data_IF_637172181563
#
_entry.id   IF_637172181563
#
_cell.length_a   1.000
_cell.length_b   1.000
_cell.length_c   1.000
_cell.angle_alpha   90.00
_cell.angle_beta   90.00
_cell.angle_gamma   90.00
#
_symmetry.space_group_name_H-M   'P 1'
#
loop_
_entity.id
_entity.type
_entity.pdbx_description
1 polymer ?
#
# COMPACT_ATOMS: atom_id res chain seq x y z
N UNK A 1 -5.35 7.52 36.38
CA UNK A 1 -4.72 8.81 35.78
C UNK A 1 -3.33 8.13 34.79
N UNK A 2 -2.51 6.83 35.40
CA UNK A 2 -1.44 6.37 34.94
C UNK A 2 -1.61 5.92 32.99
N UNK A 3 -2.78 5.41 33.23
CA UNK A 3 -3.29 4.81 31.59
C UNK A 3 -3.44 6.01 30.47
N UNK A 4 -3.92 6.97 31.25
CA UNK A 4 -4.15 7.74 30.05
C UNK A 4 -2.83 8.40 29.63
N UNK A 5 -2.19 8.52 30.97
CA UNK A 5 -0.28 9.38 30.52
C UNK A 5 0.06 8.45 29.08
N UNK A 6 0.16 6.95 29.52
CA UNK A 6 0.92 6.27 29.25
C UNK A 6 0.38 6.21 27.38
N UNK A 7 -1.05 6.04 27.18
CA UNK A 7 -1.53 5.94 25.99
C UNK A 7 -1.25 7.30 25.23
N UNK A 8 -1.19 8.17 26.19
CA UNK A 8 -1.04 9.83 25.44
C UNK A 8 0.78 9.87 24.86
N UNK A 9 1.49 8.94 25.82
CA UNK A 9 3.38 9.24 25.31
C UNK A 9 3.00 8.18 24.33
N UNK A 10 2.42 7.16 24.17
CA UNK A 10 2.84 6.10 22.88
C UNK A 10 2.08 6.61 21.26
N UNK A 11 0.82 7.35 21.78
CA UNK A 11 -0.03 7.69 20.66
C UNK A 11 1.27 9.01 20.14
N UNK A 12 1.63 9.98 20.54
CA UNK A 12 2.57 10.71 20.56
C UNK A 12 3.86 10.54 19.90
N UNK A 13 4.59 9.37 20.25
CA UNK A 13 5.70 8.56 19.98
C UNK A 13 5.13 7.96 18.53
N UNK A 14 4.10 7.24 18.60
CA UNK A 14 3.58 6.87 16.72
C UNK A 14 3.07 7.47 15.98
N UNK A 15 2.49 8.99 16.42
CA UNK A 15 2.74 10.26 15.52
C UNK A 15 3.65 10.94 15.22
N UNK A 16 4.71 11.28 15.96
CA UNK A 16 5.97 11.28 15.72
C UNK A 16 7.17 10.77 14.82
N UNK A 17 6.91 9.13 14.84
CA UNK A 17 7.60 8.50 14.30
C UNK A 17 6.62 8.04 12.83
N UNK A 18 5.88 8.10 12.71
CA UNK A 18 5.00 8.07 11.38
C UNK A 18 5.34 9.08 10.33
N UNK A 19 6.40 10.07 11.00
CA UNK A 19 7.17 11.74 9.82
C UNK A 19 8.10 11.42 9.99
N UNK A 20 8.79 10.74 10.96
CA UNK A 20 10.16 10.73 11.76
C UNK A 20 10.89 9.68 10.61
N UNK A 21 10.18 8.56 10.54
CA UNK A 21 10.76 7.16 9.76
C UNK A 21 11.67 7.69 8.47
N UNK A 22 10.39 8.15 6.92
CA UNK A 22 10.85 8.42 5.68
C UNK A 22 12.09 9.57 5.55
N UNK A 23 11.83 10.57 6.82
CA UNK A 23 12.70 11.42 6.59
C UNK A 23 14.54 10.76 7.19
N UNK A 24 14.65 9.73 7.88
CA UNK A 24 15.82 9.41 8.27
C UNK A 24 16.19 8.31 6.88
N UNK A 25 15.69 7.64 5.92
CA UNK A 25 15.79 7.14 5.48
C UNK A 25 16.54 7.78 4.13
N UNK A 26 15.56 8.91 3.89
CA UNK A 26 16.34 9.82 2.50
C UNK A 26 17.24 10.59 3.18
N UNK A 27 17.32 11.07 4.88
CA UNK A 27 18.72 11.80 5.13
C UNK A 27 20.08 10.66 4.98
N UNK A 28 19.47 9.65 5.35
CA UNK A 28 20.54 8.27 4.68
C UNK A 28 21.20 8.15 4.06
N UNK A 29 20.10 8.00 2.86
CA UNK A 29 20.47 7.91 1.57
C UNK A 29 21.29 8.88 0.69
N UNK A 30 20.71 10.48 1.15
CA UNK A 30 21.91 11.76 1.26
C UNK A 30 23.22 11.47 1.27
N UNK A 31 23.00 11.75 2.57
CA UNK A 31 24.42 10.44 3.39
C UNK A 31 25.56 10.01 2.85
N UNK A 32 24.62 8.64 2.30
CA UNK A 32 25.44 7.57 1.65
C UNK A 32 25.99 8.59 0.33
N UNK A 33 25.18 8.93 -0.05
CA UNK A 33 25.77 9.25 -1.90
C UNK A 33 26.62 10.38 -1.66
N UNK A 34 27.03 11.24 -0.86
CA UNK A 34 28.07 12.36 -0.16
C UNK A 34 29.68 11.22 0.28
N UNK A 35 28.89 10.21 1.22
CA UNK A 35 30.07 9.72 1.56
C UNK A 35 30.90 9.38 0.05
N UNK A 36 29.91 8.66 -0.53
CA UNK A 36 30.67 7.96 -1.58
C UNK A 36 31.25 8.65 -2.79
N UNK A 37 30.49 9.93 -2.87
CA UNK A 37 31.30 10.83 -3.90
C UNK A 37 32.35 11.56 -3.51
N UNK A 38 32.71 11.67 -2.02
CA UNK A 38 33.62 12.66 -1.34
C UNK A 38 35.17 11.50 -1.06
N UNK A 39 34.78 10.65 -0.74
CA UNK A 39 35.97 9.78 -0.21
C UNK A 39 35.82 8.35 -0.25
N UNK A 40 37.09 7.65 -0.66
CA UNK A 40 37.09 5.87 -0.29
C UNK A 40 36.39 5.49 0.52
N UNK A 41 36.31 5.93 2.19
CA UNK A 41 36.31 5.59 3.25
C UNK A 41 34.51 5.60 2.95
N UNK A 42 34.56 4.05 3.00
CA UNK A 42 32.60 3.68 2.89
C UNK A 42 31.38 4.92 3.90
N UNK A 43 30.52 4.51 3.93
CA UNK A 43 29.47 5.67 4.74
C UNK A 43 29.59 4.76 6.25
N UNK A 44 29.84 6.17 7.32
CA UNK A 44 30.05 6.13 8.39
C UNK A 44 29.04 5.49 9.25
N UNK A 45 29.37 4.80 10.38
CA UNK A 45 28.48 3.89 11.10
C UNK A 45 27.22 4.64 11.52
N UNK A 46 26.90 5.55 11.49
CA UNK A 46 25.93 6.46 12.16
C UNK A 46 24.97 6.57 10.73
N UNK A 47 25.48 5.91 9.74
CA UNK A 47 24.16 5.92 8.23
C UNK A 47 23.99 4.61 8.61
N UNK A 48 24.53 3.41 8.82
CA UNK A 48 23.96 2.26 9.08
C UNK A 48 22.98 2.17 10.60
N UNK A 49 23.17 3.10 11.45
CA UNK A 49 21.56 3.02 12.48
C UNK A 49 20.49 3.93 11.60
N UNK A 50 20.34 4.88 10.85
CA UNK A 50 19.48 5.48 10.47
C UNK A 50 18.77 4.55 9.20
N UNK A 51 19.61 3.64 8.64
CA UNK A 51 19.35 2.66 8.19
C UNK A 51 18.36 1.61 8.69
N UNK A 52 19.01 1.43 9.43
CA UNK A 52 18.20 -0.07 10.78
C UNK A 52 16.94 0.90 11.46
N UNK A 53 17.49 2.02 11.79
CA UNK A 53 15.81 2.33 12.49
C UNK A 53 14.93 2.80 10.79
N UNK A 54 15.08 3.45 10.02
CA UNK A 54 14.02 3.37 8.97
C UNK A 54 13.36 1.63 8.40
N UNK A 55 14.36 0.90 8.40
CA UNK A 55 13.65 -0.75 8.11
C UNK A 55 12.53 -1.00 9.45
N UNK A 56 13.24 -1.02 10.66
CA UNK A 56 12.41 -1.29 11.62
C UNK A 56 10.86 -0.05 11.74
N UNK A 57 11.19 1.14 11.56
CA UNK A 57 9.86 1.60 11.28
C UNK A 57 8.81 1.30 10.47
N UNK A 58 9.33 0.83 9.05
CA UNK A 58 8.78 -0.08 7.90
C UNK A 58 8.15 -1.07 8.46
N UNK A 59 9.23 -1.75 9.52
CA UNK A 59 8.34 -3.48 9.65
C UNK A 59 7.55 -3.07 10.55
N UNK A 60 7.43 -2.51 12.01
CA UNK A 60 6.33 -2.04 12.74
C UNK A 60 4.91 -1.45 11.99
N UNK A 61 5.39 -0.76 10.92
CA UNK A 61 4.11 -0.20 10.41
C UNK A 61 3.00 -1.36 9.39
N UNK A 62 4.17 -2.12 8.94
CA UNK A 62 3.80 -3.32 8.09
C UNK A 62 3.37 -4.41 9.23
N UNK A 63 3.59 -4.86 10.49
CA UNK A 63 3.00 -5.42 11.40
C UNK A 63 2.03 -5.02 12.33
N UNK A 64 1.73 -3.31 12.01
CA UNK A 64 0.29 -2.97 12.71
C UNK A 64 -0.77 -2.83 11.81
N UNK A 65 -0.01 -2.97 10.26
CA UNK A 65 -1.14 -3.00 8.70
C UNK A 65 -1.87 -4.27 8.70
N UNK A 66 -0.84 -5.57 9.17
CA UNK A 66 -1.32 -7.05 9.61
C UNK A 66 -2.09 -7.45 10.50
N UNK A 67 -1.98 -6.58 11.69
CA UNK A 67 -2.62 -7.12 12.85
C UNK A 67 -3.95 -6.31 13.05
N UNK A 68 -4.80 -5.81 12.04
CA UNK A 68 -5.65 -4.41 12.44
C UNK A 68 -7.04 -5.60 12.74
N UNK A 69 -6.90 -6.87 11.66
CA UNK A 69 -8.31 -7.36 11.88
C UNK A 69 -7.76 -9.02 12.57
N UNK A 70 -8.00 -8.98 13.96
CA UNK A 70 -7.22 -9.91 14.97
C UNK A 70 -8.23 -11.01 14.84
N UNK A 71 -9.30 -11.06 14.68
CA UNK A 71 -10.48 -12.12 14.06
C UNK A 71 -11.17 -12.04 13.24
N UNK A 72 -11.95 -13.26 12.19
CA UNK A 72 -12.67 -12.81 11.17
C UNK A 72 -13.91 -11.79 11.68
N UNK A 73 -14.69 -12.41 12.82
CA UNK A 73 -15.53 -10.62 13.19
C UNK A 73 -15.16 -9.41 13.16
N UNK A 74 -13.64 -8.93 13.47
CA UNK A 74 -13.38 -8.21 13.64
C UNK A 74 -13.72 -7.40 11.85
N UNK A 75 -12.95 -8.48 10.97
CA UNK A 75 -13.15 -7.58 9.58
C UNK A 75 -14.27 -8.01 8.65
N UNK A 76 -14.99 -8.70 9.30
CA UNK A 76 -17.01 -8.61 8.81
C UNK A 76 -17.30 -7.04 9.50
N UNK A 77 -17.11 -7.10 10.87
CA UNK A 77 -17.97 -5.61 11.40
C UNK A 77 -17.26 -4.45 10.70
N UNK A 78 -15.80 -4.18 10.27
CA UNK A 78 -15.19 -3.67 9.67
C UNK A 78 -15.74 -3.39 8.19
N UNK A 79 -15.63 -4.40 7.68
CA UNK A 79 -16.54 -3.96 5.79
C UNK A 79 -17.63 -4.01 6.20
N UNK A 80 -18.41 -4.46 6.98
CA UNK A 80 -20.05 -3.88 7.31
C UNK A 80 -19.82 -2.54 7.92
N UNK A 81 -18.98 -1.93 8.32
CA UNK A 81 -18.93 -0.47 8.45
C UNK A 81 -18.59 0.20 7.51
N UNK A 82 -18.03 -0.11 6.32
CA UNK A 82 -17.69 0.32 5.35
C UNK A 82 -16.23 0.80 4.86
N UNK A 83 -15.81 0.14 5.57
CA UNK A 83 -14.19 0.33 5.67
C UNK A 83 -13.44 0.08 4.60
N UNK A 84 -12.99 0.93 3.71
CA UNK A 84 -12.46 0.29 2.02
C UNK A 84 -11.54 -0.66 2.11
N UNK A 85 -10.70 -0.83 3.19
CA UNK A 85 -9.63 -1.71 3.25
C UNK A 85 -10.38 -3.06 3.55
N UNK A 86 -11.33 -3.22 4.45
CA UNK A 86 -12.47 -4.65 5.56
C UNK A 86 -12.57 -4.91 3.96
N UNK A 87 -13.30 -4.51 3.08
CA UNK A 87 -13.74 -4.40 2.02
C UNK A 87 -13.17 -5.32 1.38
N UNK A 88 -12.25 -4.76 0.86
CA UNK A 88 -11.18 -5.31 0.02
C UNK A 88 -11.13 -6.70 0.51
N UNK A 89 -10.15 -6.84 1.78
CA UNK A 89 -9.87 -7.86 1.97
C UNK A 89 -10.58 -9.18 2.81
N UNK A 90 -12.01 -8.90 2.98
CA UNK A 90 -13.04 -9.47 2.74
C UNK A 90 -13.24 -9.84 0.94
N UNK A 91 -13.16 -8.92 0.55
CA UNK A 91 -13.77 -9.56 -0.89
C UNK A 91 -12.24 -10.91 -1.27
N UNK A 92 -11.50 -10.37 -1.27
CA UNK A 92 -10.19 -11.33 -1.46
C UNK A 92 -10.24 -12.41 -0.41
N UNK A 93 -10.70 -12.62 0.38
CA UNK A 93 -11.07 -13.89 1.16
C UNK A 93 -12.47 -14.71 0.62
N UNK A 94 -13.46 -14.06 -0.17
CA UNK A 94 -14.38 -14.85 -0.88
C UNK A 94 -14.23 -14.86 -2.08
N UNK A 95 -13.01 -14.28 -2.90
CA UNK A 95 -11.99 -14.73 -4.17
C UNK A 95 -12.02 -16.49 -3.58
N UNK A 96 -11.01 -16.88 -2.83
CA UNK A 96 -10.02 -17.54 -2.27
C UNK A 96 -11.11 -19.07 -1.80
N UNK A 97 -12.23 -18.10 -1.42
CA UNK A 97 -13.72 -19.24 -1.07
C UNK A 97 -14.50 -19.73 -2.42
N UNK A 98 -13.85 -18.88 -3.77
CA UNK A 98 -14.87 -18.88 -4.74
C UNK A 98 -15.94 -18.92 -5.24
N UNK A 99 -16.19 -17.04 -3.83
CA UNK A 99 -17.18 -16.21 -4.03
C UNK A 99 -17.21 -15.35 -4.79
N UNK A 100 -16.82 -15.76 -6.36
CA UNK A 100 -16.30 -14.50 -7.00
C UNK A 100 -17.18 -13.64 -7.40
N UNK A 101 -18.48 -13.70 -6.92
CA UNK A 101 -19.89 -12.78 -7.05
C UNK A 101 -19.70 -11.82 -5.81
N UNK A 102 -19.37 -12.58 -4.97
CA UNK A 102 -19.21 -11.41 -3.97
C UNK A 102 -18.06 -10.50 -3.27
N UNK A 103 -17.10 -11.75 -4.47
CA UNK A 103 -15.73 -10.68 -4.41
C UNK A 103 -16.24 -9.67 -5.02
N UNK A 104 -16.10 -9.46 -6.33
CA UNK A 104 -16.41 -8.53 -6.86
C UNK A 104 -17.28 -7.34 -6.57
N UNK A 105 -18.47 -7.70 -5.85
CA UNK A 105 -19.41 -6.74 -5.00
C UNK A 105 -18.58 -5.77 -4.11
N UNK A 106 -17.86 -6.58 -2.87
CA UNK A 106 -16.98 -6.09 -1.78
C UNK A 106 -15.83 -5.20 -2.67
N UNK A 107 -15.14 -5.98 -3.27
CA UNK A 107 -13.99 -5.04 -4.01
C UNK A 107 -14.18 -3.82 -4.85
N UNK A 108 -15.40 -3.91 -5.61
CA UNK A 108 -15.86 -2.48 -6.08
C UNK A 108 -16.68 -1.63 -4.80
N UNK A 109 -17.31 -1.94 -4.09
CA UNK A 109 -17.33 -0.95 -3.04
C UNK A 109 -16.41 0.05 -2.22
N UNK A 110 -15.09 -1.27 -2.36
CA UNK A 110 -14.10 -0.42 -1.46
C UNK A 110 -13.33 0.18 -2.86
N UNK A 111 -13.49 0.25 -4.01
CA UNK A 111 -12.97 0.71 -5.36
C UNK A 111 -13.95 2.07 -5.65
N UNK A 112 -14.72 2.15 -5.27
CA UNK A 112 -15.68 3.39 -5.36
C UNK A 112 -15.26 4.11 -4.05
N UNK A 113 -14.82 3.92 -3.28
CA UNK A 113 -14.63 4.58 -1.83
C UNK A 113 -12.91 5.21 -2.18
N UNK A 114 -12.41 4.91 -2.97
CA UNK A 114 -11.24 5.33 -3.27
C UNK A 114 -9.67 4.50 -2.90
N UNK A 115 -10.24 3.22 -2.26
CA UNK A 115 -9.19 2.59 -2.23
C UNK A 115 -8.07 1.78 -3.74
N UNK A 116 -7.36 2.37 -3.86
CA UNK A 116 -6.61 2.01 -4.87
C UNK A 116 -5.61 0.59 -5.39
N UNK A 117 -5.74 0.11 -4.25
CA UNK A 117 -6.05 -1.30 -4.29
C UNK A 117 -6.85 -2.31 -4.47
N UNK A 118 -8.19 -1.62 -4.11
CA UNK A 118 -9.41 -2.74 -4.86
C UNK A 118 -9.70 -2.25 -6.38
N UNK A 119 -8.96 -1.12 -6.65
CA UNK A 119 -8.89 -0.73 -8.19
C UNK A 119 -8.57 -1.62 -8.98
N UNK A 120 -7.40 -1.96 -8.55
CA UNK A 120 -6.45 -2.90 -8.85
C UNK A 120 -6.63 -4.57 -8.78
N UNK A 121 -7.20 -4.95 -7.91
CA UNK A 121 -8.20 -6.37 -7.84
C UNK A 121 -9.27 -6.61 -8.77
N UNK A 122 -10.07 -5.16 -8.75
CA UNK A 122 -11.46 -5.02 -9.88
C UNK A 122 -10.51 -5.65 -11.38
N UNK A 123 -9.63 -4.82 -11.57
CA UNK A 123 -8.94 -4.95 -13.10
C UNK A 123 -8.93 -6.37 -12.76
N UNK A 124 -8.12 -6.69 -12.10
CA UNK A 124 -7.70 -8.24 -12.41
C UNK A 124 -8.96 -9.16 -12.34
N UNK A 125 -9.74 -9.29 -11.68
CA UNK A 125 -11.23 -9.60 -11.48
C UNK A 125 -11.81 -9.55 -13.14
N UNK A 126 -11.91 -8.49 -13.13
CA UNK A 126 -13.00 -8.07 -14.35
C UNK A 126 -11.81 -8.65 -15.41
N UNK A 127 -10.56 -8.52 -15.79
CA UNK A 127 -9.31 -9.27 -16.94
C UNK A 127 -9.51 -10.50 -17.05
N UNK A 128 -9.87 -11.24 -16.05
CA UNK A 128 -9.69 -12.56 -16.04
C UNK A 128 -11.38 -13.38 -16.33
N UNK A 129 -11.99 -12.49 -16.15
CA UNK A 129 -13.70 -12.71 -16.69
C UNK A 129 -13.88 -12.04 -18.09
N UNK A 130 -13.71 -10.88 -18.28
CA UNK A 130 -13.67 -9.72 -19.53
C UNK A 130 -12.68 -9.86 -20.67
N UNK A 131 -11.32 -9.94 -20.32
CA UNK A 131 -9.99 -9.61 -20.94
C UNK A 131 -9.79 -7.92 -20.59
N UNK A 132 -8.54 -7.30 -21.04
CA UNK A 132 -8.00 -6.84 -20.60
C UNK A 132 -8.40 -5.44 -21.07
N UNK A 133 -9.75 -5.51 -21.97
CA UNK A 133 -10.27 -4.74 -22.64
C UNK A 133 -11.49 -3.69 -21.68
N UNK A 134 -12.15 -5.02 -20.87
CA UNK A 134 -13.26 -4.36 -19.88
C UNK A 134 -12.11 -3.74 -18.22
N UNK A 135 -10.94 -4.48 -18.52
CA UNK A 135 -10.13 -4.54 -17.38
C UNK A 135 -9.64 -2.71 -16.87
N UNK A 136 -8.97 -2.39 -18.33
CA UNK A 136 -8.32 -1.21 -18.63
C UNK A 136 -8.89 0.01 -17.64
N UNK A 137 -10.51 0.78 -17.86
CA UNK A 137 -10.76 1.46 -16.86
C UNK A 137 -10.28 1.51 -15.60
N UNK A 138 -10.11 0.04 -14.90
CA UNK A 138 -9.95 -0.33 -13.46
C UNK A 138 -8.75 -0.15 -13.08
N UNK A 139 -7.55 -0.22 -14.00
CA UNK A 139 -6.22 -0.26 -13.60
C UNK A 139 -5.59 0.95 -14.09
N UNK A 140 -6.38 2.05 -15.09
CA UNK A 140 -6.31 3.51 -15.42
C UNK A 140 -6.33 4.18 -14.18
N UNK A 141 -7.99 4.05 -12.96
CA UNK A 141 -8.03 4.34 -12.50
C UNK A 141 -7.06 4.27 -11.04
N UNK A 142 -6.54 2.73 -10.66
CA UNK A 142 -5.74 2.61 -10.00
C UNK A 142 -4.19 3.37 -10.06
N UNK A 143 -3.72 3.38 -11.24
CA UNK A 143 -2.46 4.17 -11.66
C UNK A 143 -2.52 5.66 -11.09
N UNK A 144 -3.84 6.32 -11.83
CA UNK A 144 -4.20 7.53 -11.21
C UNK A 144 -4.35 8.11 -10.00
N UNK A 145 -4.89 7.22 -8.96
CA UNK A 145 -4.68 6.89 -7.30
C UNK A 145 -3.40 6.70 -6.52
N UNK A 146 -2.60 6.34 -7.58
CA UNK A 146 -0.98 6.15 -7.12
C UNK A 146 -0.68 4.49 -7.03
N UNK A 147 -1.74 3.78 -7.05
CA UNK A 147 -0.84 2.38 -7.23
C UNK A 147 0.00 1.92 -8.01
N UNK A 148 1.35 1.33 -7.43
CA UNK A 148 2.36 1.29 -8.08
C UNK A 148 2.51 0.19 -9.35
N UNK A 149 1.98 -0.70 -9.11
CA UNK A 149 1.80 -1.64 -10.29
C UNK A 149 1.42 -1.11 -11.55
N UNK A 150 -0.23 -0.53 -11.27
CA UNK A 150 -0.93 0.03 -12.21
C UNK A 150 -0.10 1.33 -12.67
N UNK A 151 0.54 2.12 -12.15
CA UNK A 151 1.50 3.08 -13.10
C UNK A 151 2.37 2.47 -13.66
N UNK A 152 3.10 0.94 -13.63
CA UNK A 152 4.18 0.63 -14.18
C UNK A 152 3.19 0.25 -15.48
N UNK A 153 2.14 -0.34 -15.58
CA UNK A 153 1.35 -0.66 -16.61
C UNK A 153 1.33 0.12 -17.70
N UNK A 154 1.03 1.62 -17.34
CA UNK A 154 0.84 2.66 -17.78
C UNK A 154 2.30 3.58 -18.23
N UNK A 155 3.38 3.04 -18.21
CA UNK A 155 4.42 3.71 -18.59
C UNK A 155 4.99 3.30 -19.87
N UNK A 156 5.48 4.00 -21.03
CA UNK A 156 6.01 4.46 -21.97
C UNK A 156 7.09 3.16 -22.18
N UNK A 157 6.69 2.09 -23.57
CA UNK A 157 7.00 0.75 -23.72
C UNK A 157 6.62 -0.21 -23.06
N UNK A 158 5.87 -0.23 -22.29
CA UNK A 158 4.99 -0.96 -21.58
C UNK A 158 3.66 -1.63 -22.22
N UNK A 159 2.88 -2.68 -21.45
CA UNK A 159 2.03 -3.82 -22.00
C UNK A 159 0.54 -2.88 -22.39
N UNK A 160 0.46 -1.40 -22.20
CA UNK A 160 -0.88 -0.54 -22.46
C UNK A 160 -0.11 0.83 -22.59
N UNK A 161 1.36 0.58 -23.66
CA UNK A 161 1.34 2.30 -23.48
C UNK A 161 2.98 2.02 -24.63
N UNK A 162 2.40 2.25 -25.79
CA UNK A 162 3.69 2.10 -26.74
C UNK A 162 3.79 3.50 -27.39
N UNK A 163 2.47 4.11 -27.39
CA UNK A 163 2.48 5.64 -27.80
C UNK A 163 1.86 6.63 -26.82
N UNK A 164 0.71 6.08 -25.90
CA UNK A 164 -0.21 7.17 -25.38
C UNK A 164 -1.68 6.63 -26.25
N UNK A 165 -1.49 6.25 -27.23
CA UNK A 165 -3.10 6.61 -27.80
C UNK A 165 -3.85 5.29 -27.70
N UNK A 166 -3.31 4.01 -27.29
CA UNK A 166 -4.79 3.01 -27.10
C UNK A 166 -5.09 3.23 -25.95
N UNK A 167 -6.73 2.84 -25.67
CA UNK A 167 -7.18 2.35 -24.74
C UNK A 167 -7.50 0.83 -25.59
N UNK A 168 -6.84 0.10 -25.58
CA UNK A 168 -6.67 -1.19 -26.69
C UNK A 168 -5.89 -1.09 -27.71
#
# INVERSE_FOLDING_TARGET
MPVLYLVLVVSAVVTLWRWAAPLLLVLSAVLSVLAFVGDRSGPGPLVWWLWGLGLVGLGLRALHRAGQYRSLDDLVAASDAGVPRAMRVRGLMLKIEGDLDGAEGLIRAAAEKGDREAMWELGRLVEDRDGLAASEPWFRMAAEHGHLAARQFFRRGHALNLDGSNPL
#
